data_IF_472909598664
#
_entry.id   IF_472909598664
#
_cell.length_a   1.000
_cell.length_b   1.000
_cell.length_c   1.000
_cell.angle_alpha   90.00
_cell.angle_beta   90.00
_cell.angle_gamma   90.00
#
_symmetry.space_group_name_H-M   'P 1'
#
loop_
_entity.id
_entity.type
_entity.pdbx_description
1 polymer ?
#
# COMPACT_ATOMS: atom_id res chain seq x y z
N UNK A 1 3.26 -16.95 1.82
CA UNK A 1 1.99 -15.80 1.70
C UNK A 1 3.59 -14.73 1.34
N UNK A 2 3.02 -13.88 1.22
CA UNK A 2 3.31 -12.49 0.95
C UNK A 2 3.39 -11.64 1.97
N UNK A 3 4.08 -11.05 2.38
CA UNK A 3 4.24 -9.64 3.07
C UNK A 3 3.29 -8.35 2.60
N UNK A 4 2.74 -7.67 3.39
CA UNK A 4 2.68 -6.06 3.34
C UNK A 4 2.86 -5.16 4.08
N UNK A 5 3.34 -4.26 4.03
CA UNK A 5 3.14 -3.30 4.81
C UNK A 5 2.25 -1.92 4.53
N UNK A 6 1.43 -0.99 5.16
CA UNK A 6 1.31 0.20 5.24
C UNK A 6 1.48 1.75 5.64
N UNK A 7 1.98 2.23 5.03
CA UNK A 7 2.90 2.75 5.78
C UNK A 7 2.17 4.56 5.49
N UNK A 8 2.15 5.36 6.76
CA UNK A 8 1.94 6.82 6.85
C UNK A 8 2.99 7.80 6.34
N UNK A 9 2.42 8.51 5.69
CA UNK A 9 3.86 8.83 5.25
C UNK A 9 3.07 10.89 4.90
N UNK A 10 4.24 10.83 5.96
CA UNK A 10 3.58 12.76 6.13
C UNK A 10 4.47 13.71 5.71
N UNK A 11 4.69 14.79 5.58
CA UNK A 11 5.65 15.88 5.45
C UNK A 11 6.42 15.56 3.69
N UNK A 12 5.41 14.84 2.67
CA UNK A 12 5.81 15.35 1.17
C UNK A 12 5.82 16.35 0.48
N UNK A 13 6.74 17.02 -0.02
CA UNK A 13 6.51 18.12 -0.88
C UNK A 13 5.79 18.27 -1.76
N UNK A 14 5.27 17.16 -2.27
CA UNK A 14 4.47 16.95 -3.21
C UNK A 14 2.93 16.19 -3.00
N UNK A 15 2.42 16.52 -1.63
CA UNK A 15 1.48 16.08 -1.44
C UNK A 15 1.51 17.62 -0.28
N UNK A 16 -0.10 18.10 -0.79
CA UNK A 16 -0.51 19.30 -0.19
C UNK A 16 -1.70 19.22 0.82
N UNK A 17 -1.73 17.92 1.24
CA UNK A 17 -2.63 17.22 2.12
C UNK A 17 -1.73 17.11 3.20
N UNK A 18 -0.71 16.77 3.35
CA UNK A 18 0.42 16.83 4.04
C UNK A 18 0.70 15.26 5.13
N UNK A 19 -0.16 14.28 4.67
CA UNK A 19 -0.33 13.14 4.74
C UNK A 19 -0.69 12.12 3.83
N UNK A 20 -0.54 10.89 3.56
CA UNK A 20 -0.84 10.01 2.52
C UNK A 20 -0.90 8.82 3.36
N UNK A 21 -0.93 7.67 2.62
CA UNK A 21 -0.76 5.96 2.93
C UNK A 21 0.10 5.65 1.93
N UNK A 22 1.52 4.97 1.79
CA UNK A 22 1.57 3.92 1.12
C UNK A 22 1.39 2.36 1.02
N UNK A 23 0.80 2.18 0.55
CA UNK A 23 0.74 0.57 0.69
C UNK A 23 1.85 -0.60 -0.28
N UNK A 24 2.35 -1.13 0.36
CA UNK A 24 3.62 -2.15 -0.38
C UNK A 24 3.72 -3.11 0.25
N UNK A 25 3.40 -3.78 -1.11
CA UNK A 25 3.41 -5.66 -1.65
C UNK A 25 4.23 -6.21 -2.19
N UNK A 26 5.01 -7.32 -0.77
CA UNK A 26 6.23 -7.88 -1.20
C UNK A 26 6.14 -9.05 -2.90
N UNK A 27 6.54 -8.50 -3.49
CA UNK A 27 7.32 -9.28 -4.73
C UNK A 27 8.84 -9.94 -4.46
N UNK A 28 9.27 -10.38 -5.35
CA UNK A 28 10.65 -11.38 -5.48
C UNK A 28 12.09 -10.23 -5.01
N UNK A 29 11.98 -9.45 -5.83
CA UNK A 29 12.82 -8.26 -5.26
C UNK A 29 12.78 -7.03 -4.76
N UNK A 30 11.51 -6.66 -5.16
CA UNK A 30 11.03 -5.10 -5.03
C UNK A 30 9.95 -5.17 -4.10
N UNK A 31 8.92 -4.12 -3.59
CA UNK A 31 7.51 -4.17 -2.98
C UNK A 31 6.98 -3.68 -4.54
N UNK A 32 5.77 -3.82 -4.82
CA UNK A 32 5.04 -3.17 -5.70
C UNK A 32 3.89 -2.28 -4.86
N UNK A 33 3.90 -0.96 -5.26
CA UNK A 33 3.51 -0.01 -4.33
C UNK A 33 2.78 1.00 -4.74
N UNK A 34 1.73 1.58 -4.21
CA UNK A 34 1.01 2.66 -4.62
C UNK A 34 0.75 3.77 -3.19
N UNK A 35 0.76 4.78 -3.24
CA UNK A 35 -0.06 5.99 -2.69
C UNK A 35 -1.64 5.61 -2.77
N UNK A 36 -2.19 5.90 -1.42
CA UNK A 36 -3.25 5.74 -1.46
C UNK A 36 -3.97 7.07 -0.16
N UNK A 37 -4.96 7.63 -0.76
CA UNK A 37 -5.32 9.13 -0.13
C UNK A 37 -5.86 8.56 1.05
N UNK A 38 -6.90 7.43 1.34
CA UNK A 38 -7.06 6.82 2.86
C UNK A 38 -6.56 5.55 2.66
N UNK A 39 -7.00 5.02 3.91
CA UNK A 39 -6.83 3.75 3.81
C UNK A 39 -8.36 2.79 3.56
N UNK A 40 -8.47 2.15 2.77
CA UNK A 40 -9.64 1.75 2.46
C UNK A 40 -10.14 0.73 3.56
N UNK A 41 -11.51 0.54 3.48
CA UNK A 41 -12.78 0.06 4.85
C UNK A 41 -13.58 -0.69 3.62
N UNK A 42 -13.78 -1.59 4.35
CA UNK A 42 -14.90 -2.83 4.20
C UNK A 42 -16.44 -1.81 3.98
N UNK A 43 -17.22 -1.96 2.91
CA UNK A 43 -18.49 -1.23 2.78
C UNK A 43 -18.47 -0.17 2.68
N UNK A 44 -17.39 0.40 2.18
CA UNK A 44 -17.28 2.09 1.69
C UNK A 44 -16.54 1.84 0.77
N UNK A 45 -16.73 3.73 -0.31
CA UNK A 45 -16.60 3.71 -1.49
C UNK A 45 -14.63 3.16 -1.66
N UNK A 46 -14.21 3.19 -2.88
CA UNK A 46 -13.14 3.12 -3.16
C UNK A 46 -12.08 4.10 -2.93
N UNK A 47 -11.23 4.56 -2.22
CA UNK A 47 -10.13 5.50 -2.66
C UNK A 47 -9.56 5.67 -3.50
N UNK A 48 -8.91 7.15 -4.01
CA UNK A 48 -8.35 7.42 -4.68
C UNK A 48 -6.76 6.37 -4.63
N UNK A 49 -6.12 6.04 -5.47
CA UNK A 49 -4.17 5.32 -4.99
C UNK A 49 -3.98 5.91 -6.80
N UNK A 50 -3.15 6.14 -6.39
CA UNK A 50 -1.75 6.21 -7.13
C UNK A 50 -0.39 5.24 -7.58
N UNK A 51 -0.33 4.40 -8.29
CA UNK A 51 0.44 3.44 -8.47
C UNK A 51 2.33 3.96 -8.88
N UNK A 52 3.17 3.61 -7.77
CA UNK A 52 4.51 4.55 -7.86
C UNK A 52 5.38 3.73 -8.39
N UNK A 53 6.85 3.93 -8.51
CA UNK A 53 7.83 3.22 -8.79
C UNK A 53 8.12 1.92 -7.42
N UNK A 54 8.39 1.39 -7.53
CA UNK A 54 8.80 -0.51 -6.82
C UNK A 54 9.76 0.69 -5.50
N UNK A 55 9.27 0.18 -4.52
CA UNK A 55 10.01 0.33 -3.42
C UNK A 55 10.63 -0.80 -2.76
N UNK A 56 12.36 -0.29 -2.04
CA UNK A 56 12.94 -1.50 -1.61
C UNK A 56 12.54 -2.01 -0.63
N UNK A 57 13.05 -3.79 -1.10
CA UNK A 57 12.11 -4.38 0.50
C UNK A 57 12.94 -4.04 2.04
N UNK A 58 13.77 -3.36 1.94
CA UNK A 58 13.78 -2.94 3.63
C UNK A 58 12.96 -2.15 4.17
N UNK A 59 11.69 -1.71 3.70
CA UNK A 59 11.03 -0.75 4.24
C UNK A 59 9.55 -1.87 4.84
N UNK A 60 9.82 -3.48 4.53
CA UNK A 60 8.62 -4.31 5.05
C UNK A 60 9.29 -4.24 6.54
N UNK A 61 10.28 -4.15 6.84
CA UNK A 61 11.20 -4.38 8.35
C UNK A 61 10.92 -3.14 8.99
N UNK A 62 11.04 -2.05 8.34
CA UNK A 62 11.36 -0.70 9.10
C UNK A 62 9.82 -0.20 10.00
N UNK A 63 9.61 -0.11 11.20
CA UNK A 63 8.95 0.11 11.88
C UNK A 63 8.38 1.91 11.14
N UNK A 64 9.31 2.72 11.18
CA UNK A 64 9.50 3.95 10.94
C UNK A 64 10.91 4.54 10.49
N UNK A 65 11.13 5.61 9.77
CA UNK A 65 12.29 6.64 9.51
C UNK A 65 11.89 8.03 8.51
N UNK A 66 12.85 8.44 8.02
CA UNK A 66 12.94 9.27 6.85
C UNK A 66 12.82 8.99 5.71
N UNK A 67 12.62 9.81 4.76
CA UNK A 67 12.25 9.34 2.98
C UNK A 67 13.40 9.90 2.46
N UNK A 68 14.17 9.66 2.11
CA UNK A 68 15.26 10.10 1.56
C UNK A 68 14.88 11.35 0.30
N UNK A 69 16.07 12.10 0.24
CA UNK A 69 16.01 13.38 -0.39
C UNK A 69 14.81 14.08 0.40
N UNK A 70 14.60 13.98 1.57
CA UNK A 70 13.53 15.79 2.06
C UNK A 70 12.35 15.16 1.58
N UNK A 71 11.97 13.98 1.41
CA UNK A 71 10.61 13.64 1.02
C UNK A 71 9.61 13.77 2.05
N UNK A 72 9.87 13.69 3.73
CA UNK A 72 9.21 13.55 4.45
C UNK A 72 9.72 12.12 5.61
N UNK A 73 8.59 11.73 6.31
CA UNK A 73 9.25 10.43 7.10
C UNK A 73 7.40 9.87 6.96
N UNK A 74 8.16 8.53 7.29
CA UNK A 74 7.22 7.41 6.83
C UNK A 74 7.31 6.21 8.09
N UNK A 75 6.25 5.85 8.76
CA UNK A 75 5.50 5.62 9.91
C UNK A 75 4.59 4.02 9.46
N UNK A 76 5.06 2.83 9.76
CA UNK A 76 4.34 1.58 9.71
C UNK A 76 2.81 1.68 10.49
N UNK A 77 1.74 1.63 9.81
CA UNK A 77 0.66 1.55 10.46
C UNK A 77 -0.29 0.46 11.07
N UNK A 78 0.00 -0.27 9.56
CA UNK A 78 -0.35 -1.59 9.34
C UNK A 78 0.59 -2.64 8.78
N UNK A 79 0.37 -3.62 9.12
CA UNK A 79 1.35 -4.52 8.48
C UNK A 79 0.56 -6.36 9.03
N UNK A 80 1.23 -7.22 7.89
CA UNK A 80 0.72 -8.63 7.59
C UNK A 80 0.97 -9.58 6.46
N UNK A 81 0.28 -10.22 6.29
CA UNK A 81 0.51 -11.36 4.76
C UNK A 81 -0.52 -11.08 3.81
N UNK A 82 -0.43 -11.13 2.92
CA UNK A 82 -1.43 -11.18 1.59
C UNK A 82 -1.11 -12.96 0.64
N UNK A 83 -2.29 -12.73 0.15
CA UNK A 83 -2.35 -13.63 -0.91
C UNK A 83 -2.93 -13.26 -2.28
N UNK A 84 -2.33 -13.68 -3.29
CA UNK A 84 -2.70 -13.15 -4.53
C UNK A 84 -4.19 -14.26 -5.13
N UNK A 85 -5.31 -13.69 -5.22
CA UNK A 85 -6.60 -14.53 -5.52
C UNK A 85 -6.78 -14.45 -7.00
N UNK A 86 -5.96 -13.26 -7.87
CA UNK A 86 -5.90 -13.49 -9.63
C UNK A 86 -4.86 -13.21 -9.69
N UNK A 87 -4.13 -14.30 -10.82
CA UNK A 87 -2.75 -14.23 -11.11
C UNK A 87 -2.74 -13.69 -12.89
N UNK A 88 -3.81 -13.19 -13.23
CA UNK A 88 -4.02 -13.06 -14.72
C UNK A 88 -3.18 -11.72 -14.78
N UNK A 89 -1.77 -11.72 -15.40
CA UNK A 89 -1.06 -10.83 -16.05
C UNK A 89 -1.97 -9.76 -17.22
N UNK A 90 -2.67 -9.91 -17.22
CA UNK A 90 -3.64 -9.19 -18.24
C UNK A 90 -3.97 -7.52 -17.69
N UNK A 91 -4.12 -7.61 -16.06
CA UNK A 91 -5.33 -6.72 -15.87
C UNK A 91 -4.13 -5.44 -14.73
N UNK A 92 -4.66 -4.40 -15.29
CA UNK A 92 -3.83 -2.96 -14.38
C UNK A 92 -4.11 -3.10 -12.97
N UNK A 93 -4.76 -4.39 -12.36
CA UNK A 93 -5.67 -4.91 -11.04
C UNK A 93 -4.79 -5.61 -10.27
N UNK A 94 -4.72 -5.29 -9.52
CA UNK A 94 -4.39 -6.60 -8.07
C UNK A 94 -5.61 -6.85 -7.42
N UNK A 95 -6.11 -8.54 -7.30
CA UNK A 95 -6.79 -9.01 -6.22
C UNK A 95 -6.26 -9.75 -5.37
N UNK A 96 -6.35 -9.24 -4.27
CA UNK A 96 -5.11 -9.93 -3.04
C UNK A 96 -6.35 -9.76 -2.00
N UNK A 97 -6.04 -10.97 -1.24
CA UNK A 97 -6.34 -11.23 0.16
C UNK A 97 -5.61 -10.53 1.52
N UNK A 98 -6.00 -9.64 1.93
CA UNK A 98 -4.87 -9.45 2.76
C UNK A 98 -5.11 -9.81 4.42
N UNK A 99 -4.08 -10.20 5.38
CA UNK A 99 -4.54 -9.97 6.40
C UNK A 99 -3.56 -9.26 7.48
N UNK A 100 -4.29 -7.93 7.70
CA UNK A 100 -3.45 -7.13 9.01
C UNK A 100 -4.57 -6.89 10.06
N UNK A 101 -4.05 -6.16 10.89
CA UNK A 101 -5.11 -5.62 12.13
C UNK A 101 -6.16 -4.61 11.32
N UNK A 102 -5.84 -3.95 9.86
CA UNK A 102 -6.85 -2.28 10.13
C UNK A 102 -7.07 -3.11 8.32
N UNK A 103 -6.36 -2.69 7.83
CA UNK A 103 -6.34 -3.70 6.43
C UNK A 103 -6.61 -5.23 6.65
N UNK A 104 -7.66 -5.82 5.85
CA UNK A 104 -7.81 -7.27 6.67
C UNK A 104 -9.26 -7.44 5.26
N UNK A 105 -9.43 -8.34 4.71
CA UNK A 105 -10.23 -8.87 3.32
C UNK A 105 -9.77 -9.01 2.30
N UNK A 106 -10.62 -8.55 1.08
CA UNK A 106 -9.91 -8.76 -0.39
C UNK A 106 -9.92 -7.12 -0.39
N UNK A 107 -8.97 -6.60 -0.86
CA UNK A 107 -8.45 -6.01 -1.55
C UNK A 107 -8.21 -5.81 -2.95
N UNK A 108 -9.07 -4.81 -4.00
CA UNK A 108 -8.79 -4.85 -5.26
C UNK A 108 -8.43 -3.50 -5.40
N UNK A 109 -6.70 -3.51 -6.09
CA UNK A 109 -6.24 -2.35 -6.49
C UNK A 109 -6.01 -2.14 -7.89
N UNK A 110 -5.85 -0.97 -8.61
CA UNK A 110 -5.90 -0.56 -9.92
C UNK A 110 -4.37 0.22 -9.84
N UNK A 111 -4.34 1.10 -10.82
CA UNK A 111 -3.40 2.61 -11.01
C UNK A 111 -3.73 3.33 -10.20
N UNK A 112 -5.04 3.50 -9.89
CA UNK A 112 -5.98 4.53 -9.54
C UNK A 112 -7.20 4.85 -8.44
N UNK A 113 -7.33 3.25 -8.04
CA UNK A 113 -8.01 3.20 -7.19
C UNK A 113 -7.83 2.05 -6.19
N UNK A 114 -8.22 2.21 -4.92
CA UNK A 114 -8.16 0.88 -3.77
C UNK A 114 -9.60 0.49 -3.27
N UNK A 115 -10.02 -0.25 -3.41
CA UNK A 115 -11.52 -0.61 -2.89
C UNK A 115 -11.10 -2.09 -1.85
N UNK A 116 -12.07 -2.40 -0.43
CA UNK A 116 -11.73 -3.24 0.00
C UNK A 116 -12.91 -4.11 0.46
N UNK A 117 -13.34 -5.36 0.22
CA UNK A 117 -14.52 -6.07 0.71
C UNK A 117 -13.90 -7.27 1.49
N UNK A 118 -15.36 -7.69 2.53
CA UNK A 118 -15.25 -8.92 2.89
C UNK A 118 -14.33 -10.03 1.93
#
# INVERSE_FOLDING_TARGET
>A
MSRFVLLEHTGHPDDPTGRHFDLLLEQADACETWRLADIPRVEQPAVVATQLPDHRLVWLDRLEGEVSGGRGFARRVDSGSYVYLNTTSANEERVVEVTGETLSGVLTITRTEAFLSQ
#
